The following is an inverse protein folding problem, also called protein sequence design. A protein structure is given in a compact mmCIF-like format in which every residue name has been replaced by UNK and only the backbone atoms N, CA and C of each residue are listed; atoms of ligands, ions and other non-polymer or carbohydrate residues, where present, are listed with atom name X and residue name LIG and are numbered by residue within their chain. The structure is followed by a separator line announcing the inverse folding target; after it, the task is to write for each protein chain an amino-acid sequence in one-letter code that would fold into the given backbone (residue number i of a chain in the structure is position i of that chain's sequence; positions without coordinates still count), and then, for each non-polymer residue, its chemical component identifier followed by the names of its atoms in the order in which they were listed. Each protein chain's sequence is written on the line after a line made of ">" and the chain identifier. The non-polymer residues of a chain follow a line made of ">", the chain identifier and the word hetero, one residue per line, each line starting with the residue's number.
data_IF_909891760485
#
_entry.id   IF_909891760485
#
_cell.length_a   1.000
_cell.length_b   1.000
_cell.length_c   1.000
_cell.angle_alpha   90.00
_cell.angle_beta   90.00
_cell.angle_gamma   90.00
#
_symmetry.space_group_name_H-M   'P 1'
#
loop_
_entity.id
_entity.type
_entity.pdbx_description
1 polymer ?
#
# COMPACT_ATOMS: atom_id res chain seq x y z
N UNK A 1 -19.41 5.61 14.06
CA UNK A 1 -17.90 5.74 12.79
C UNK A 1 -17.28 4.47 12.71
N UNK A 2 -17.26 3.93 11.05
CA UNK A 2 -16.61 3.33 10.97
C UNK A 2 -15.33 3.09 10.75
N UNK A 3 -14.54 2.54 11.73
CA UNK A 3 -13.03 2.64 11.57
C UNK A 3 -12.59 2.54 10.11
N UNK A 4 -11.14 3.19 9.65
CA UNK A 4 -10.82 3.23 8.42
C UNK A 4 -9.53 2.98 8.24
N UNK A 5 -9.14 1.63 7.13
CA UNK A 5 -7.87 0.91 7.53
C UNK A 5 -7.03 1.39 5.97
N UNK A 6 -5.81 1.56 5.90
CA UNK A 6 -5.04 1.58 4.93
C UNK A 6 -4.32 0.61 4.86
N UNK A 7 -4.00 -0.06 3.71
CA UNK A 7 -2.75 -0.91 3.63
C UNK A 7 -1.82 -0.32 2.74
N UNK A 8 -0.64 -0.58 3.26
CA UNK A 8 0.93 -0.03 2.61
C UNK A 8 2.02 -0.61 2.62
N UNK A 9 2.60 -1.54 1.49
CA UNK A 9 3.19 -2.64 1.13
C UNK A 9 4.53 -1.84 0.18
N UNK A 10 5.50 -0.70 0.52
CA UNK A 10 6.27 -0.26 -0.07
C UNK A 10 6.54 1.07 0.70
N UNK A 11 6.90 2.37 -0.11
CA UNK A 11 8.14 3.19 0.68
C UNK A 11 7.22 3.99 1.98
N UNK A 12 6.16 3.47 2.04
CA UNK A 12 5.04 4.07 3.18
C UNK A 12 5.36 3.36 4.82
N UNK A 13 6.16 2.11 4.51
CA UNK A 13 6.22 0.86 5.54
C UNK A 13 7.23 1.86 6.92
N UNK A 14 7.08 1.33 8.09
CA UNK A 14 7.88 1.71 9.04
C UNK A 14 9.62 1.45 9.12
N UNK A 15 9.43 0.08 8.21
CA UNK A 15 11.22 -0.29 8.14
C UNK A 15 11.35 0.11 6.51
N UNK A 16 12.67 0.53 5.99
CA UNK A 16 13.40 0.76 4.74
C UNK A 16 13.96 -0.80 4.04
N UNK A 17 13.87 -0.94 3.14
CA UNK A 17 14.81 -2.11 2.67
C UNK A 17 15.81 -2.29 3.23
N UNK A 18 16.50 -1.26 4.22
CA UNK A 18 17.98 -1.35 4.18
C UNK A 18 17.47 -2.42 6.17
N UNK A 19 16.74 -2.27 6.17
CA UNK A 19 16.22 -2.91 7.46
C UNK A 19 16.16 -1.54 8.80
N UNK A 20 16.47 -0.22 8.20
CA UNK A 20 16.16 0.94 8.93
C UNK A 20 14.93 1.36 9.09
N UNK A 21 15.06 2.34 10.40
CA UNK A 21 13.43 3.20 10.61
C UNK A 21 13.32 3.94 9.32
N UNK A 22 11.93 4.21 8.69
CA UNK A 22 11.65 5.40 7.66
C UNK A 22 11.83 5.99 8.28
N UNK A 23 12.80 7.36 7.25
CA UNK A 23 12.96 8.44 7.07
C UNK A 23 11.98 9.13 6.28
N UNK A 24 11.67 8.63 5.75
CA UNK A 24 10.53 8.77 4.10
C UNK A 24 9.37 10.13 4.86
N UNK A 25 9.41 11.47 4.71
CA UNK A 25 8.80 12.81 5.02
C UNK A 25 7.21 11.93 4.76
N UNK A 26 6.76 11.34 3.54
CA UNK A 26 5.19 10.49 3.73
C UNK A 26 4.87 9.76 4.60
N UNK A 27 6.09 8.75 5.46
CA UNK A 27 5.88 7.80 6.47
C UNK A 27 5.34 8.80 7.89
N UNK A 28 6.03 9.81 7.40
CA UNK A 28 5.69 10.55 9.18
C UNK A 28 4.57 11.36 9.04
N UNK A 29 4.11 11.63 7.72
CA UNK A 29 2.87 12.59 7.53
C UNK A 29 1.30 10.96 7.60
N UNK A 30 1.58 10.29 7.01
CA UNK A 30 1.02 8.90 7.59
C UNK A 30 0.75 8.81 9.16
N UNK A 31 1.96 8.56 9.91
CA UNK A 31 1.83 8.22 11.13
C UNK A 31 1.24 9.52 11.97
N UNK A 32 0.91 10.83 11.68
CA UNK A 32 0.46 11.78 12.13
C UNK A 32 -1.18 11.82 12.16
N UNK A 33 -2.09 10.99 10.97
CA UNK A 33 -3.37 10.92 11.16
C UNK A 33 -3.41 9.55 10.89
N UNK A 34 -2.76 8.51 11.17
CA UNK A 34 -2.96 6.89 11.44
C UNK A 34 -2.22 5.84 12.39
N UNK A 35 -2.38 5.35 13.10
CA UNK A 35 -1.90 4.33 13.88
C UNK A 35 -1.31 2.99 13.44
N UNK A 36 -0.11 2.37 13.47
CA UNK A 36 0.29 1.10 12.93
C UNK A 36 -0.87 0.10 13.63
N UNK A 37 -1.63 -0.51 13.08
CA UNK A 37 -2.11 -1.84 13.72
C UNK A 37 -1.36 -3.17 13.77
N UNK A 38 -1.18 -3.74 12.95
CA UNK A 38 -0.54 -4.91 12.51
C UNK A 38 0.17 -4.96 11.05
N UNK A 39 1.02 -6.35 10.77
CA UNK A 39 1.02 -6.48 9.85
C UNK A 39 0.28 -7.28 9.13
N UNK A 40 0.60 -7.38 7.72
CA UNK A 40 -0.78 -8.39 6.99
C UNK A 40 -0.49 -8.56 5.50
N UNK A 41 -1.19 -9.66 4.88
CA UNK A 41 -1.39 -9.57 3.24
C UNK A 41 -1.98 -9.53 2.59
N UNK A 42 -2.48 -9.40 1.20
CA UNK A 42 -3.39 -9.18 0.17
C UNK A 42 -2.76 -9.53 -1.11
N UNK A 43 -4.21 -10.02 -1.82
CA UNK A 43 -3.62 -10.98 -2.67
C UNK A 43 -3.28 -10.38 -4.10
N UNK A 44 -2.02 -10.51 -4.44
CA UNK A 44 -1.85 -9.40 -5.53
C UNK A 44 -0.08 -9.83 -6.19
N UNK A 45 -0.03 -9.32 -7.29
CA UNK A 45 1.68 -8.99 -7.45
C UNK A 45 2.35 -7.93 -7.11
N UNK A 46 3.41 -8.10 -7.20
CA UNK A 46 4.85 -6.51 -7.10
C UNK A 46 5.73 -6.63 -7.81
N UNK A 47 5.40 -5.67 -8.16
CA UNK A 47 6.54 -5.46 -8.96
C UNK A 47 7.62 -3.93 -9.10
N UNK A 48 8.63 -3.78 -9.40
CA UNK A 48 9.68 -2.68 -9.72
C UNK A 48 9.44 -1.52 -10.39
N UNK A 49 9.03 -0.79 -10.42
CA UNK A 49 8.69 0.30 -11.09
C UNK A 49 9.75 0.69 -11.53
N UNK A 50 10.01 1.52 -10.78
CA UNK A 50 11.48 2.20 -10.28
C UNK A 50 12.97 1.87 -8.66
N UNK A 51 11.74 2.96 -8.40
CA UNK A 51 12.90 2.82 -6.85
C UNK A 51 11.69 2.70 -5.85
N UNK A 52 10.47 2.37 -6.71
CA UNK A 52 9.28 2.20 -5.59
C UNK A 52 8.49 1.22 -5.80
N UNK A 53 7.98 0.24 -5.07
CA UNK A 53 6.82 -0.61 -5.71
C UNK A 53 5.42 -0.03 -6.26
N UNK A 54 5.00 -1.45 -6.99
CA UNK A 54 3.57 -1.43 -7.76
C UNK A 54 3.23 -2.56 -7.20
N UNK A 55 1.46 -2.67 -6.88
CA UNK A 55 1.09 -3.96 -6.49
C UNK A 55 0.06 -3.53 -7.65
N UNK A 56 -0.62 -5.17 -8.50
CA UNK A 56 -1.40 -5.11 -8.91
C UNK A 56 -2.43 -6.27 -8.77
N UNK A 57 -3.69 -6.76 -9.26
CA UNK A 57 -4.30 -7.39 -8.64
C UNK A 57 -3.74 -8.85 -9.41
N UNK A 58 -4.23 -10.04 -8.88
CA UNK A 58 -3.88 -10.95 -9.03
C UNK A 58 -5.20 -12.16 -9.04
N UNK A 59 -5.24 -11.68 -9.93
CA UNK A 59 -7.31 -13.09 -9.76
C UNK A 59 -6.81 -14.50 -9.53
N UNK A 60 -5.81 -14.84 -9.70
CA UNK A 60 -5.22 -15.94 -9.73
C UNK A 60 -5.27 -16.72 -8.14
N UNK A 61 -5.35 -15.31 -7.25
CA UNK A 61 -5.07 -15.87 -5.54
C UNK A 61 -3.57 -16.08 -5.17
N UNK A 62 -3.04 -16.57 -6.30
CA UNK A 62 -1.51 -17.60 -5.80
C UNK A 62 -0.50 -16.60 -5.05
N UNK A 63 0.17 -15.28 -5.71
CA UNK A 63 0.49 -14.27 -5.07
C UNK A 63 0.15 -13.29 -3.94
N UNK A 64 0.62 -13.16 -3.12
CA UNK A 64 0.48 -12.18 -1.99
C UNK A 64 1.65 -11.30 -1.90
N UNK A 65 1.23 -9.99 -1.41
CA UNK A 65 1.60 -8.51 -1.18
C UNK A 65 1.76 -8.75 0.48
N UNK A 66 2.93 -8.86 1.10
CA UNK A 66 3.40 -8.00 2.50
C UNK A 66 3.28 -7.03 2.74
N UNK A 67 2.57 -6.26 4.03
CA UNK A 67 2.60 -4.63 4.17
C UNK A 67 1.97 -4.64 5.86
N UNK A 68 1.27 -3.40 5.62
CA UNK A 68 1.26 -3.18 6.84
C UNK A 68 -0.53 -2.28 6.83
N UNK A 69 -0.81 -2.70 7.88
CA UNK A 69 -2.17 -2.09 8.29
C UNK A 69 -1.86 -0.74 8.77
N UNK A 70 -2.61 0.28 8.90
CA UNK A 70 -2.72 1.46 9.73
C UNK A 70 -4.13 2.03 9.91
N UNK A 71 -4.50 2.27 11.51
CA UNK A 71 -5.98 2.61 11.38
C UNK A 71 -6.04 4.26 11.79
N UNK A 72 -6.86 5.05 10.30
CA UNK A 72 -7.18 6.13 10.33
C UNK A 72 -7.95 6.57 10.75
N UNK A 73 -7.03 7.58 11.95
CA UNK A 73 -7.63 8.81 12.62
C UNK A 73 -8.35 9.90 12.00
N UNK A 74 -7.60 10.41 11.09
CA UNK A 74 -7.89 11.74 10.50
C UNK A 74 -8.24 11.20 8.95
N UNK A 75 -9.15 10.62 8.54
CA UNK A 75 -9.12 10.59 6.60
C UNK A 75 -8.99 11.73 6.00
N UNK A 76 -10.15 12.94 6.42
CA UNK A 76 -9.95 13.90 5.61
C UNK A 76 -8.72 14.96 5.54
N UNK A 77 -7.57 14.76 6.50
CA UNK A 77 -6.59 14.90 6.11
C UNK A 77 -5.36 14.12 5.65
N UNK A 78 -5.87 12.53 5.81
CA UNK A 78 -5.06 11.60 5.44
C UNK A 78 -4.92 12.01 3.84
N UNK A 79 -6.30 11.54 3.41
CA UNK A 79 -6.78 11.09 1.89
C UNK A 79 -5.66 12.10 0.70
N UNK A 80 -5.99 13.71 1.47
CA UNK A 80 -5.61 14.49 0.20
C UNK A 80 -3.98 14.13 0.13
N UNK A 81 -3.62 13.94 0.92
CA UNK A 81 -1.59 13.91 1.41
C UNK A 81 -1.47 12.76 0.58
N UNK A 82 -2.23 11.78 0.58
CA UNK A 82 -1.59 9.90 0.27
C UNK A 82 -1.69 10.50 -1.63
N UNK A 83 -3.24 10.40 -1.94
CA UNK A 83 -3.65 11.00 -2.90
C UNK A 83 -2.76 11.84 -4.12
N UNK A 84 -2.68 12.99 -3.76
CA UNK A 84 -1.74 13.67 -3.91
C UNK A 84 0.07 13.13 -4.59
N UNK A 85 0.33 12.38 -3.34
CA UNK A 85 1.80 11.83 -3.52
C UNK A 85 1.87 10.58 -4.39
N UNK A 86 0.78 9.69 -4.23
CA UNK A 86 0.58 8.09 -5.37
C UNK A 86 -0.25 9.21 -6.71
N UNK A 87 0.19 10.22 -6.85
CA UNK A 87 -0.53 10.81 -8.14
C UNK A 87 -2.24 10.09 -8.40
N UNK A 88 -3.45 9.83 -7.34
CA UNK A 88 -4.27 9.54 -7.68
C UNK A 88 -5.30 11.38 -7.39
N UNK A 89 -5.98 10.91 -8.77
CA UNK A 89 -7.06 11.93 -9.13
C UNK A 89 -8.35 11.03 -8.81
N UNK A 90 -9.36 11.10 -8.32
CA UNK A 90 -10.59 10.29 -8.17
C UNK A 90 -11.30 11.50 -9.34
N UNK A 91 -11.22 12.23 -9.81
CA UNK A 91 -11.95 13.19 -11.25
C UNK A 91 -11.25 12.81 -12.43
N UNK A 92 -10.07 11.91 -12.52
CA UNK A 92 -9.97 11.59 -13.66
C UNK A 92 -8.76 9.98 -13.48
N UNK A 93 -9.79 9.03 -12.87
CA UNK A 93 -8.75 7.70 -12.58
C UNK A 93 -7.78 6.61 -13.78
N UNK A 94 -8.64 7.09 -15.35
CA UNK A 94 -7.69 6.32 -15.97
C UNK A 94 -6.05 7.25 -16.20
N UNK A 95 -5.94 8.77 -15.88
CA UNK A 95 -4.43 9.39 -16.10
C UNK A 95 -3.68 9.41 -14.73
N UNK A 96 -4.43 8.81 -13.76
CA UNK A 96 -3.79 8.10 -12.34
C UNK A 96 -2.57 7.50 -12.53
N UNK A 97 -1.33 7.32 -11.92
CA UNK A 97 -0.53 6.28 -11.34
C UNK A 97 -0.71 5.12 -10.72
N UNK A 98 -1.55 5.41 -9.79
CA UNK A 98 -2.38 4.61 -9.08
C UNK A 98 -3.78 5.01 -8.21
N UNK A 99 -4.37 3.44 -7.99
CA UNK A 99 -5.44 3.84 -7.90
C UNK A 99 -6.02 3.48 -6.19
N UNK A 100 -6.90 4.16 -5.88
CA UNK A 100 -7.19 4.02 -4.43
C UNK A 100 -8.34 2.85 -4.43
N UNK A 101 -8.00 2.24 -3.97
CA UNK A 101 -9.15 0.98 -4.01
C UNK A 101 -9.44 -0.42 -2.63
N UNK A 102 -10.74 -0.61 -2.54
CA UNK A 102 -10.77 -1.28 -1.19
C UNK A 102 -10.33 -2.78 -1.56
N UNK A 103 -9.31 -3.44 -0.41
CA UNK A 103 -8.72 -4.92 -0.93
C UNK A 103 -8.97 -5.74 0.58
N UNK A 104 -9.67 -6.86 1.10
CA UNK A 104 -9.15 -7.78 1.72
C UNK A 104 -7.80 -8.03 2.41
N UNK A 105 -7.44 -7.71 3.54
CA UNK A 105 -6.07 -7.78 4.12
C UNK A 105 -6.22 -9.00 4.86
N UNK A 106 -5.49 -9.97 4.95
CA UNK A 106 -5.52 -11.38 5.86
C UNK A 106 -4.01 -11.17 6.98
N UNK A 107 -4.88 -11.35 8.35
CA UNK A 107 -3.91 -10.84 9.11
C UNK A 107 -3.47 -12.15 10.47
N UNK A 108 -2.68 -12.15 10.64
CA UNK A 108 -2.63 -13.48 11.80
C UNK A 108 -3.30 -12.88 13.15
N UNK A 109 -3.26 -11.73 13.76
CA UNK A 109 -3.79 -11.45 14.45
C UNK A 109 -5.48 -10.88 14.82
N UNK A 110 -5.77 -10.45 13.47
CA UNK A 110 -7.13 -9.63 13.31
C UNK A 110 -8.37 -10.57 11.90
N UNK A 111 -7.24 -11.72 11.78
CA UNK A 111 -8.23 -12.09 10.40
C UNK A 111 -8.27 -11.53 9.10
N UNK A 112 -9.81 -11.33 8.45
CA UNK A 112 -10.09 -10.45 7.84
C UNK A 112 -10.17 -8.92 8.01
N UNK A 113 -9.46 -8.21 7.25
CA UNK A 113 -9.33 -6.65 7.34
C UNK A 113 -9.85 -6.12 6.25
N UNK A 114 -10.64 -5.32 5.93
CA UNK A 114 -11.24 -4.54 4.37
C UNK A 114 -10.03 -3.03 4.97
N UNK A 115 -9.49 -3.01 3.76
CA UNK A 115 -7.95 -2.06 4.25
C UNK A 115 -8.63 -0.86 2.65
N UNK A 116 -8.20 0.33 2.87
CA UNK A 116 -7.99 1.03 1.13
C UNK A 116 -6.63 0.53 1.17
N UNK A 117 -6.07 0.83 -0.43
CA UNK A 117 -4.76 0.13 -0.56
C UNK A 117 -4.91 1.22 -2.26
N UNK A 118 -3.58 1.45 -2.30
CA UNK A 118 -3.04 2.52 -3.73
C UNK A 118 -2.52 1.22 -4.65
N UNK A 119 -3.56 0.68 -6.06
CA UNK A 119 -2.91 -0.12 -6.76
C UNK A 119 -2.91 0.74 -7.81
N UNK A 120 -1.51 0.19 -8.65
CA UNK A 120 -0.71 0.54 -10.02
C UNK A 120 -1.79 -0.12 -11.32
N UNK A 121 -1.71 1.40 -11.88
CA UNK A 121 -2.59 1.64 -12.67
C UNK A 121 -2.47 1.59 -14.43
N UNK A 122 -1.21 1.28 -14.61
CA UNK A 122 -0.49 1.16 -15.64
C UNK A 122 -0.03 -0.32 -16.17
N UNK A 123 0.52 -0.42 -17.53
CA UNK A 123 0.96 -2.06 -17.90
C UNK A 123 2.29 -2.17 -17.08
N UNK A 124 2.60 -3.38 -16.96
CA UNK A 124 3.73 -4.08 -16.40
C UNK A 124 4.33 -4.76 -17.13
N UNK A 125 4.17 -4.42 -18.63
CA UNK A 125 5.01 -5.50 -19.48
C UNK A 125 6.69 -4.70 -19.16
N UNK A 126 7.77 -5.59 -19.54
CA UNK A 126 9.22 -5.26 -19.38
C UNK A 126 9.19 -4.86 -17.59
N UNK A 127 7.90 -4.85 -16.52
CA UNK A 127 8.98 -4.52 -15.18
C UNK A 127 9.41 -5.81 -14.28
N UNK A 128 10.00 -5.50 -13.25
CA UNK A 128 10.30 -6.64 -12.48
C UNK A 128 9.68 -7.16 -11.88
N UNK A 129 8.93 -8.64 -11.81
CA UNK A 129 8.41 -9.04 -10.69
C UNK A 129 9.41 -9.42 -9.10
N UNK A 130 8.60 -8.35 -8.30
CA UNK A 130 8.98 -9.09 -6.72
C UNK A 130 8.73 -10.12 -6.51
N UNK A 131 9.38 -11.18 -6.43
CA UNK A 131 8.35 -13.03 -6.48
C UNK A 131 7.98 -12.97 -4.97
N UNK A 132 8.98 -12.29 -4.06
CA UNK A 132 8.60 -12.54 -2.15
C UNK A 132 7.40 -12.40 -1.92
N UNK A 133 6.76 -10.84 -2.81
CA UNK A 133 5.45 -9.64 -2.62
C UNK A 133 5.81 -9.02 -1.62
N UNK A 134 7.25 -9.20 -0.95
CA UNK A 134 7.55 -7.92 -0.02
C UNK A 134 8.13 -6.79 -0.54
N UNK A 135 8.25 -5.93 -0.61
CA UNK A 135 9.13 -4.91 -1.22
C UNK A 135 10.56 -4.49 0.18
N UNK A 136 10.29 -4.87 1.44
CA UNK A 136 11.28 -4.76 2.36
C UNK A 136 12.32 -5.97 2.35
N UNK A 137 11.71 -6.90 1.90
CA UNK A 137 12.42 -8.19 2.29
C UNK A 137 13.90 -7.82 1.14
N UNK A 138 14.72 -8.66 1.89
CA UNK A 138 16.05 -8.43 1.42
C UNK A 138 16.86 -9.44 0.42
#
# INVERSE_FOLDING_TARGET
>A
MTDEFVFVYGTLRKWSRSGKPNRHPMHQALTKSADYLCDGHCPGRLYLIRHYPGLTSDPSGKQRVQGEIYRVRHPQKLWPILDTFENFNPAEPEKSDYLRMKTTVITPEYGEVSCWVYVYNHGVQGLRLIPSGDYCAR
#
